data_IF_845555467752
#
_entry.id   IF_845555467752
#
_cell.length_a   1.000
_cell.length_b   1.000
_cell.length_c   1.000
_cell.angle_alpha   90.00
_cell.angle_beta   90.00
_cell.angle_gamma   90.00
#
_symmetry.space_group_name_H-M   'P 1'
#
loop_
_entity.id
_entity.type
_entity.pdbx_description
1 polymer ?
#
# COMPACT_ATOMS: atom_id res chain seq x y z
N UNK A 1 1.45 -2.42 -29.20
CA UNK A 1 0.65 -3.34 -28.07
C UNK A 1 -0.84 -3.34 -28.88
N UNK A 2 -1.67 -4.34 -29.36
CA UNK A 2 -3.23 -4.00 -29.21
C UNK A 2 -3.93 -3.49 -28.01
N UNK A 3 -4.40 -2.43 -28.09
CA UNK A 3 -5.43 -2.32 -26.66
C UNK A 3 -6.16 -3.53 -26.02
N UNK A 4 -5.43 -3.64 -24.73
CA UNK A 4 -5.89 -4.56 -23.63
C UNK A 4 -7.88 -4.27 -24.07
N UNK A 5 -8.22 -5.41 -24.08
CA UNK A 5 -9.74 -5.38 -23.63
C UNK A 5 -9.82 -4.87 -22.49
N UNK A 6 -11.00 -4.12 -22.12
CA UNK A 6 -11.65 -4.50 -20.62
C UNK A 6 -11.62 -5.53 -19.56
N UNK A 7 -10.75 -5.30 -18.62
CA UNK A 7 -10.80 -6.97 -17.96
C UNK A 7 -11.68 -6.50 -16.48
N UNK A 8 -11.76 -6.12 -16.02
CA UNK A 8 -12.86 -5.97 -14.80
C UNK A 8 -14.46 -6.34 -15.13
N UNK A 9 -14.25 -7.85 -15.01
CA UNK A 9 -15.63 -8.19 -15.67
C UNK A 9 -16.09 -9.29 -14.35
N UNK A 10 -15.15 -9.47 -13.45
CA UNK A 10 -15.44 -10.39 -12.29
C UNK A 10 -17.09 -10.79 -11.78
N UNK A 11 -17.52 -11.38 -12.09
CA UNK A 11 -19.30 -11.93 -11.71
C UNK A 11 -19.06 -11.68 -10.26
N UNK A 12 -20.08 -11.04 -9.25
CA UNK A 12 -20.49 -10.66 -8.49
C UNK A 12 -21.82 -11.72 -7.86
N UNK A 13 -21.24 -12.91 -7.14
CA UNK A 13 -22.74 -13.41 -6.70
C UNK A 13 -22.94 -13.61 -5.43
N UNK A 14 -22.62 -12.32 -4.95
CA UNK A 14 -23.06 -12.22 -3.86
C UNK A 14 -23.79 -10.27 -3.53
N UNK A 15 -23.94 -9.90 -4.96
CA UNK A 15 -24.31 -8.27 -4.87
C UNK A 15 -23.26 -7.61 -3.96
N UNK A 16 -22.30 -7.91 -3.57
CA UNK A 16 -21.33 -6.73 -2.89
C UNK A 16 -21.34 -5.32 -3.43
N UNK A 17 -21.55 -5.28 -4.41
CA UNK A 17 -22.38 -3.80 -5.13
C UNK A 17 -22.93 -3.53 -4.31
N UNK A 18 -24.49 -4.41 -4.13
CA UNK A 18 -25.83 -3.45 -2.99
C UNK A 18 -25.45 -3.28 -1.89
N UNK A 19 -24.65 -3.30 -1.42
CA UNK A 19 -23.38 -3.16 -0.13
C UNK A 19 -22.99 -1.53 0.01
N UNK A 20 -22.41 -0.94 -1.36
CA UNK A 20 -21.75 0.55 -2.07
C UNK A 20 -22.81 1.75 -2.00
N UNK A 21 -22.68 2.74 -1.74
CA UNK A 21 -23.90 4.19 -1.52
C UNK A 21 -23.23 4.30 -3.04
N UNK A 22 -23.83 5.27 -3.75
CA UNK A 22 -23.91 6.00 -4.98
C UNK A 22 -22.24 6.11 -4.95
N UNK A 23 -22.24 6.93 -3.86
CA UNK A 23 -20.86 8.09 -3.86
C UNK A 23 -19.07 6.66 -4.32
N UNK A 24 -19.46 6.07 -3.28
CA UNK A 24 -18.83 4.85 -3.40
C UNK A 24 -18.29 3.67 -4.68
N UNK A 25 -19.89 3.87 -5.41
CA UNK A 25 -19.68 3.47 -6.89
C UNK A 25 -19.00 4.74 -7.63
N UNK A 26 -19.11 5.71 -7.70
CA UNK A 26 -18.69 6.79 -8.57
C UNK A 26 -16.97 7.23 -8.26
N UNK A 27 -16.74 7.02 -6.69
CA UNK A 27 -15.38 7.02 -6.22
C UNK A 27 -15.18 5.83 -6.89
N UNK A 28 -15.11 4.87 -6.63
CA UNK A 28 -14.78 3.29 -7.66
C UNK A 28 -13.97 3.63 -9.06
N UNK A 29 -15.67 3.59 -9.57
CA UNK A 29 -15.76 4.15 -11.60
C UNK A 29 -14.39 5.28 -11.68
N UNK A 30 -14.60 6.42 -10.82
CA UNK A 30 -13.60 7.37 -11.49
C UNK A 30 -11.97 6.53 -11.46
N UNK A 31 -11.78 6.13 -10.40
CA UNK A 31 -9.73 5.40 -10.15
C UNK A 31 -9.81 4.39 -11.29
N UNK A 32 -11.15 3.56 -11.22
CA UNK A 32 -10.62 2.05 -12.43
C UNK A 32 -10.52 2.78 -13.90
N UNK A 33 -11.51 3.70 -13.68
CA UNK A 33 -11.26 4.58 -15.62
C UNK A 33 -9.81 5.43 -15.53
N UNK A 34 -9.24 5.89 -14.77
CA UNK A 34 -7.81 6.07 -14.60
C UNK A 34 -7.03 5.16 -14.47
N UNK A 35 -7.29 4.17 -13.91
CA UNK A 35 -6.24 2.97 -13.95
C UNK A 35 -6.05 2.13 -15.25
N UNK A 36 -7.42 2.45 -16.18
CA UNK A 36 -7.35 1.72 -17.23
C UNK A 36 -6.89 2.90 -18.53
N UNK A 37 -7.08 3.76 -18.60
CA UNK A 37 -6.28 4.65 -19.22
C UNK A 37 -4.67 5.08 -18.88
N UNK A 38 -4.56 5.66 -18.05
CA UNK A 38 -3.27 5.92 -17.37
C UNK A 38 -2.21 4.77 -17.42
N UNK A 39 -2.42 4.27 -16.38
CA UNK A 39 -1.76 3.23 -15.92
C UNK A 39 -1.32 1.71 -16.41
N UNK A 40 -2.30 0.93 -16.96
CA UNK A 40 -2.30 -0.17 -17.54
C UNK A 40 -2.00 -0.38 -18.96
N UNK A 41 -1.73 0.71 -19.88
CA UNK A 41 -1.20 0.65 -20.59
C UNK A 41 0.40 0.64 -20.61
N UNK A 42 0.87 1.45 -19.52
CA UNK A 42 2.38 1.88 -19.48
C UNK A 42 3.09 0.89 -18.13
N UNK A 43 2.26 0.37 -17.18
CA UNK A 43 2.78 -0.29 -16.50
C UNK A 43 3.77 -1.57 -16.55
N UNK A 44 3.58 -2.32 -17.19
CA UNK A 44 4.30 -3.27 -18.04
C UNK A 44 5.78 -3.09 -18.36
N UNK A 45 5.79 -1.97 -19.18
CA UNK A 45 7.58 -1.40 -19.28
C UNK A 45 8.24 -0.87 -18.63
N UNK A 46 7.44 0.03 -17.73
CA UNK A 46 7.62 0.81 -16.77
C UNK A 46 8.64 -1.10 -15.67
N UNK A 47 7.87 -1.62 -14.96
CA UNK A 47 8.25 -3.14 -14.08
C UNK A 47 9.65 -3.37 -15.13
N UNK A 48 9.52 -3.70 -16.41
CA UNK A 48 10.64 -4.40 -17.22
C UNK A 48 11.71 -3.84 -16.80
N UNK A 49 11.50 -2.71 -16.92
CA UNK A 49 12.91 -1.45 -16.86
C UNK A 49 13.12 -0.76 -15.39
N UNK A 50 12.61 -1.56 -14.59
CA UNK A 50 12.56 -1.20 -13.02
C UNK A 50 12.91 0.41 -12.47
N UNK A 51 11.90 1.37 -13.31
CA UNK A 51 11.74 2.50 -13.41
C UNK A 51 10.20 2.60 -12.73
N UNK A 52 10.24 3.80 -12.28
CA UNK A 52 8.88 4.53 -11.24
C UNK A 52 8.48 5.61 -12.56
N UNK A 53 7.11 5.24 -12.58
CA UNK A 53 6.04 6.33 -13.56
C UNK A 53 5.99 7.48 -12.79
N UNK A 54 7.18 8.87 -12.78
CA UNK A 54 6.71 9.88 -11.77
C UNK A 54 6.15 10.75 -11.66
N UNK A 55 5.43 11.12 -13.45
CA UNK A 55 4.05 11.49 -13.79
C UNK A 55 2.82 11.26 -13.14
N UNK A 56 2.94 10.12 -12.60
CA UNK A 56 1.64 9.43 -11.91
C UNK A 56 1.26 10.39 -10.58
N UNK A 57 2.51 10.93 -10.34
CA UNK A 57 2.14 11.61 -8.86
C UNK A 57 1.33 12.75 -8.63
N UNK A 58 1.32 13.76 -9.89
CA UNK A 58 0.33 14.57 -9.79
C UNK A 58 -1.26 14.59 -10.27
N UNK A 59 -1.15 13.16 -11.37
CA UNK A 59 -2.44 12.45 -11.33
C UNK A 59 -2.53 12.00 -10.54
N UNK A 60 -2.59 11.33 -9.82
CA UNK A 60 -2.77 10.80 -8.75
C UNK A 60 -3.79 11.63 -6.95
N UNK A 61 -2.81 12.80 -7.38
CA UNK A 61 -3.07 14.30 -6.45
C UNK A 61 -4.39 14.70 -6.74
N UNK A 62 -4.65 14.95 -8.19
CA UNK A 62 -5.53 15.30 -8.70
C UNK A 62 -6.89 14.30 -9.19
N UNK A 63 -6.41 13.48 -8.88
CA UNK A 63 -7.87 12.08 -8.63
C UNK A 63 -8.05 11.98 -7.12
N UNK A 64 -7.53 12.80 -6.31
CA UNK A 64 -7.76 13.15 -4.99
C UNK A 64 -7.64 11.67 -3.78
N UNK A 65 -6.49 11.10 -4.76
CA UNK A 65 -6.19 9.32 -4.29
C UNK A 65 -5.25 9.34 -2.81
N UNK A 66 -4.49 11.02 -2.71
CA UNK A 66 -3.75 11.42 -1.72
C UNK A 66 -4.60 11.89 -0.68
N UNK A 67 -4.69 11.24 0.35
CA UNK A 67 -5.36 11.88 2.15
C UNK A 67 -6.75 11.51 1.57
N UNK A 68 -7.24 10.77 1.10
CA UNK A 68 -8.63 10.84 0.74
C UNK A 68 -9.76 11.31 2.08
N UNK A 69 -9.59 10.37 3.54
CA UNK A 69 -9.90 10.28 4.61
C UNK A 69 -9.06 11.82 5.38
N UNK A 70 -8.47 12.40 4.69
CA UNK A 70 -7.92 13.49 5.55
C UNK A 70 -9.06 14.85 4.96
N UNK A 71 -9.94 15.81 6.38
CA UNK A 71 -10.05 16.45 5.77
C UNK A 71 -10.23 17.91 5.14
N UNK A 72 -11.19 18.25 3.99
CA UNK A 72 -11.20 19.22 2.91
C UNK A 72 -10.45 20.30 3.86
N UNK A 73 -10.37 21.05 4.62
CA UNK A 73 -9.73 22.40 5.22
C UNK A 73 -8.25 21.74 4.75
N UNK A 74 -7.64 20.68 5.19
CA UNK A 74 -6.50 20.22 4.86
C UNK A 74 -6.16 20.04 3.08
N UNK A 75 -7.04 19.70 2.55
CA UNK A 75 -6.26 19.46 1.04
C UNK A 75 -6.84 17.96 0.68
N UNK A 76 -7.09 17.28 1.74
CA UNK A 76 -7.90 15.95 2.06
C UNK A 76 -9.86 15.87 0.99
N UNK A 77 -9.75 14.59 0.72
CA UNK A 77 -11.19 14.43 0.15
C UNK A 77 -12.44 14.34 1.46
N UNK A 78 -12.15 13.76 2.59
CA UNK A 78 -12.74 13.39 4.10
C UNK A 78 -13.90 12.84 3.68
N UNK A 79 -13.45 11.63 2.62
CA UNK A 79 -14.12 10.84 2.18
C UNK A 79 -14.24 9.49 3.32
N UNK A 80 -14.78 9.15 3.57
CA UNK A 80 -15.15 7.38 4.35
C UNK A 80 -13.71 6.33 4.02
N UNK A 81 -13.57 4.94 5.31
CA UNK A 81 -12.78 4.15 4.59
C UNK A 81 -13.12 3.38 3.80
N UNK A 82 -14.48 3.13 3.17
CA UNK A 82 -14.62 2.51 2.40
C UNK A 82 -14.52 3.16 0.93
N UNK A 83 -14.39 4.28 1.25
CA UNK A 83 -14.31 5.16 -0.11
C UNK A 83 -12.69 4.79 -0.85
N UNK A 84 -11.97 5.11 0.35
CA UNK A 84 -10.27 4.58 0.61
C UNK A 84 -10.00 3.41 0.33
N UNK A 85 -10.89 2.56 0.89
CA UNK A 85 -10.65 0.95 0.05
C UNK A 85 -10.66 0.71 -0.98
N UNK A 86 -12.10 1.32 -1.29
CA UNK A 86 -12.65 1.21 -3.17
C UNK A 86 -10.96 1.61 -3.94
N UNK A 87 -10.76 2.39 -3.58
CA UNK A 87 -9.69 3.34 -4.38
C UNK A 87 -8.37 2.33 -4.20
N UNK A 88 -7.86 2.45 -2.99
CA UNK A 88 -7.01 1.20 -3.01
C UNK A 88 -6.50 -0.39 -4.02
N UNK A 89 -7.99 -1.19 -3.93
CA UNK A 89 -8.21 -1.90 -4.90
C UNK A 89 -8.29 -1.58 -6.18
N UNK A 90 -8.73 -0.32 -6.61
CA UNK A 90 -8.87 -0.23 -8.18
C UNK A 90 -7.23 0.49 -8.86
N UNK A 91 -6.58 0.55 -8.09
CA UNK A 91 -5.19 1.22 -7.99
C UNK A 91 -4.18 -0.23 -8.26
N UNK A 92 -4.23 -1.00 -6.92
CA UNK A 92 -3.57 -2.18 -7.30
C UNK A 92 -3.53 -3.22 -7.88
N UNK A 93 -5.34 -3.32 -8.90
CA UNK A 93 -5.39 -3.51 -10.05
C UNK A 93 -4.52 -3.44 -10.98
N UNK A 94 -3.99 -2.23 -10.80
CA UNK A 94 -2.97 -1.45 -12.28
C UNK A 94 -2.19 -2.27 -11.58
N UNK A 95 -1.28 -1.95 -10.69
CA UNK A 95 -0.27 -2.43 -10.03
C UNK A 95 0.39 -2.10 -8.40
N UNK A 96 0.89 -3.17 -7.49
CA UNK A 96 0.86 -2.64 -6.71
C UNK A 96 1.49 -1.56 -5.81
N UNK A 97 2.93 -1.17 -6.76
CA UNK A 97 4.18 0.19 -6.64
C UNK A 97 2.98 1.03 -6.59
N UNK A 98 2.13 1.00 -7.54
CA UNK A 98 1.51 2.40 -7.73
C UNK A 98 0.24 2.40 -6.57
N UNK A 99 -0.72 1.80 -5.86
CA UNK A 99 -1.36 1.36 -4.89
C UNK A 99 -0.38 1.81 -3.76
N UNK A 100 0.67 1.32 -3.83
CA UNK A 100 1.76 1.53 -2.46
C UNK A 100 2.41 3.04 -2.54
N UNK A 101 2.43 4.21 -3.50
CA UNK A 101 2.46 5.29 -3.76
C UNK A 101 1.25 6.37 -2.77
N UNK A 102 0.66 5.81 -3.10
CA UNK A 102 -1.21 5.98 -2.77
C UNK A 102 -0.81 6.27 -0.96
N UNK A 103 -0.81 4.63 -1.10
CA UNK A 103 -0.90 4.44 0.36
C UNK A 103 0.10 4.75 1.21
N UNK A 104 1.43 4.76 0.97
CA UNK A 104 2.45 5.73 1.89
C UNK A 104 2.22 7.03 2.17
N UNK A 105 2.05 7.68 0.98
CA UNK A 105 1.51 9.08 0.74
C UNK A 105 0.48 9.81 2.07
N UNK A 106 -0.94 8.92 2.04
CA UNK A 106 -1.95 9.00 2.86
C UNK A 106 -1.79 8.99 3.94
N UNK A 107 -1.66 7.41 4.16
CA UNK A 107 -1.51 6.77 5.30
C UNK A 107 -0.38 6.57 6.13
N UNK A 108 1.05 6.85 5.91
CA UNK A 108 1.96 6.86 6.28
C UNK A 108 2.58 8.49 6.74
N UNK A 109 2.52 9.31 5.76
CA UNK A 109 2.95 10.65 5.51
C UNK A 109 1.64 11.19 6.10
N UNK A 110 0.47 11.81 5.11
CA UNK A 110 -0.47 12.61 5.53
C UNK A 110 -1.11 12.12 6.93
N UNK A 111 -1.48 11.07 7.54
CA UNK A 111 -2.07 10.67 8.47
C UNK A 111 -1.28 11.02 9.84
N UNK A 112 0.06 10.53 10.09
CA UNK A 112 0.59 11.21 11.31
C UNK A 112 0.81 12.95 11.13
N UNK A 113 1.52 13.51 10.27
CA UNK A 113 1.13 14.81 9.82
C UNK A 113 -0.37 15.47 10.84
N UNK A 114 -1.61 15.29 9.89
CA UNK A 114 -2.86 15.29 10.61
C UNK A 114 -3.28 14.75 12.27
N UNK A 115 -2.87 13.67 12.59
CA UNK A 115 -3.16 13.61 13.64
C UNK A 115 -2.30 13.96 15.03
N UNK A 116 -0.74 13.59 14.50
CA UNK A 116 0.10 13.84 15.74
C UNK A 116 0.70 15.62 15.93
N UNK A 117 0.91 16.02 14.59
CA UNK A 117 1.47 17.63 14.14
C UNK A 117 0.39 17.93 14.83
N UNK A 118 1.39 20.11 15.17
CA UNK A 118 0.63 21.10 15.41
C UNK A 118 -0.01 21.08 14.30
N UNK A 119 -0.83 22.45 14.38
CA UNK A 119 -1.73 23.02 13.47
C UNK A 119 -0.92 23.83 12.42
N UNK A 120 0.12 24.11 12.62
CA UNK A 120 1.54 24.77 11.59
C UNK A 120 2.05 23.77 10.94
N UNK A 121 2.28 22.49 10.82
CA UNK A 121 2.52 21.71 10.37
C UNK A 121 1.41 21.24 9.62
N UNK A 122 0.05 20.83 9.71
CA UNK A 122 -0.89 20.05 8.94
C UNK A 122 -1.41 21.27 8.21
N UNK A 123 -1.17 22.54 8.08
CA UNK A 123 -1.34 23.74 7.43
C UNK A 123 -0.09 23.80 6.29
N UNK A 124 0.99 23.20 7.02
CA UNK A 124 2.47 23.34 5.91
C UNK A 124 2.25 22.35 4.77
N UNK A 125 2.00 21.17 5.49
CA UNK A 125 2.61 19.97 4.57
C UNK A 125 1.33 19.91 4.08
N UNK A 126 0.32 19.55 4.41
CA UNK A 126 -0.89 18.44 4.16
C UNK A 126 -1.61 19.08 2.73
N UNK A 127 -1.79 20.52 2.30
CA UNK A 127 -2.29 21.03 0.80
C UNK A 127 -0.88 20.45 -0.22
N UNK A 128 0.24 20.95 0.20
CA UNK A 128 1.02 20.22 -0.88
C UNK A 128 1.34 18.65 -1.64
N UNK A 129 1.13 18.12 -0.03
CA UNK A 129 1.04 16.62 -0.26
C UNK A 129 -0.35 16.12 -0.64
N UNK A 130 -1.62 16.30 -0.35
CA UNK A 130 -2.57 15.84 -0.87
C UNK A 130 -3.19 16.41 -2.21
N UNK A 131 -2.12 17.48 -3.02
CA UNK A 131 -2.53 18.19 -4.55
C UNK A 131 -1.79 17.20 -5.62
N UNK A 132 -0.30 16.52 -4.54
CA UNK A 132 1.01 15.76 -5.42
C UNK A 132 1.95 16.48 -5.62
N UNK A 133 2.02 17.85 -5.52
CA UNK A 133 3.09 18.58 -5.54
C UNK A 133 4.34 18.53 -4.47
N UNK A 134 4.10 17.90 -3.41
CA UNK A 134 4.79 17.15 -2.60
C UNK A 134 4.09 15.37 -2.60
N UNK A 135 6.19 14.74 -2.52
CA UNK A 135 5.67 13.18 -2.22
C UNK A 135 6.17 12.99 -1.22
N UNK A 136 5.70 12.45 -0.29
CA UNK A 136 6.47 12.20 1.09
C UNK A 136 6.88 10.57 0.86
N UNK A 137 7.77 9.94 2.03
CA UNK A 137 8.11 9.25 2.67
C UNK A 137 7.94 8.44 4.14
N UNK A 138 7.70 7.50 4.77
CA UNK A 138 7.57 7.40 6.04
C UNK A 138 9.20 6.06 6.44
N UNK A 139 10.08 6.71 7.38
CA UNK A 139 11.09 6.00 7.71
C UNK A 139 11.02 5.50 9.33
N UNK A 140 10.74 4.19 9.37
CA UNK A 140 10.33 3.51 10.25
C UNK A 140 11.19 2.28 10.15
N UNK A 141 11.30 1.31 9.41
CA UNK A 141 12.43 0.01 8.99
C UNK A 141 13.93 0.25 8.90
N UNK A 142 14.59 -0.15 9.57
CA UNK A 142 16.15 0.11 9.77
C UNK A 142 17.11 -1.33 9.08
N UNK A 143 17.81 -1.44 8.71
CA UNK A 143 18.46 -2.23 8.26
C UNK A 143 18.79 -3.94 8.96
N UNK A 144 18.83 -3.49 9.85
CA UNK A 144 18.84 -4.76 11.03
C UNK A 144 17.68 -4.73 12.05
N UNK A 145 16.80 -3.65 11.84
CA UNK A 145 15.16 -4.05 12.50
C UNK A 145 14.20 -3.41 11.96
N UNK A 146 13.27 -4.80 10.98
CA UNK A 146 12.47 -5.35 10.05
C UNK A 146 11.20 -4.87 11.21
N UNK A 147 10.91 -6.66 11.51
CA UNK A 147 9.71 -6.80 12.67
C UNK A 147 10.11 -6.58 13.94
N UNK A 148 10.94 -5.67 14.20
CA UNK A 148 11.38 -4.72 15.93
C UNK A 148 11.26 -3.92 15.72
N UNK A 149 10.31 -2.87 15.58
CA UNK A 149 10.60 -1.59 14.65
C UNK A 149 10.84 -0.60 16.29
N UNK A 150 10.57 -1.32 17.57
CA UNK A 150 10.71 -1.25 18.68
C UNK A 150 12.42 -0.95 19.15
N UNK A 151 13.06 -1.74 18.47
CA UNK A 151 14.72 -1.85 18.71
C UNK A 151 15.80 -0.80 17.77
N UNK A 152 14.77 0.19 16.94
CA UNK A 152 15.67 1.00 16.26
C UNK A 152 16.95 1.73 16.64
N UNK A 153 17.75 1.72 16.29
CA UNK A 153 18.42 2.81 16.34
C UNK A 153 19.02 4.26 15.99
N UNK A 154 18.04 4.86 15.33
CA UNK A 154 18.07 5.91 14.72
C UNK A 154 17.45 6.81 15.50
N UNK A 155 18.60 8.04 15.53
CA UNK A 155 18.23 8.77 17.34
C UNK A 155 18.24 10.06 17.07
N UNK A 156 18.22 10.84 17.89
CA UNK A 156 18.12 12.07 17.67
C UNK A 156 18.55 12.79 19.28
N UNK A 157 19.40 13.87 19.09
CA UNK A 157 19.82 14.48 20.81
C UNK A 157 19.53 16.11 20.64
N UNK A 158 19.35 16.59 22.17
CA UNK A 158 18.59 17.93 21.95
C UNK A 158 20.23 18.87 21.69
N UNK A 159 19.84 19.75 20.96
CA UNK A 159 20.97 20.67 20.05
C UNK A 159 20.13 22.53 20.67
N UNK A 160 19.34 22.85 21.23
CA UNK A 160 18.62 23.89 22.23
C UNK A 160 17.53 24.01 20.78
N UNK A 161 17.69 24.93 19.89
CA UNK A 161 16.48 25.27 19.18
C UNK A 161 16.54 24.23 17.95
N UNK A 162 17.32 23.38 18.05
CA UNK A 162 17.17 21.84 16.86
C UNK A 162 17.13 21.02 17.64
N UNK A 163 17.43 19.56 16.98
CA UNK A 163 17.42 17.93 17.33
C UNK A 163 18.20 17.93 16.35
N UNK A 164 19.47 17.01 16.93
CA UNK A 164 20.68 15.79 15.71
C UNK A 164 20.09 14.82 15.32
N UNK A 165 19.58 14.45 13.97
CA UNK A 165 19.40 13.32 13.90
C UNK A 165 20.34 12.88 13.27
N UNK A 166 20.96 11.11 13.49
CA UNK A 166 21.67 10.18 13.34
C UNK A 166 21.20 8.66 13.33
N UNK A 167 21.31 8.17 12.06
CA UNK A 167 20.90 6.95 11.72
C UNK A 167 20.82 6.83 9.96
N UNK A 168 20.11 5.30 9.98
CA UNK A 168 19.50 4.97 8.25
C UNK A 168 18.26 4.36 8.51
N UNK A 169 16.89 4.44 7.35
CA UNK A 169 15.78 3.96 7.86
C UNK A 169 16.21 2.86 6.03
N UNK A 170 15.50 1.88 6.10
CA UNK A 170 15.56 0.88 4.58
C UNK A 170 14.69 0.44 4.37
N UNK A 171 14.35 0.11 3.03
CA UNK A 171 13.15 -0.37 2.20
C UNK A 171 11.87 1.09 2.10
N UNK A 172 12.84 2.03 2.37
CA UNK A 172 11.39 2.91 2.09
C UNK A 172 11.05 3.92 0.56
N UNK A 173 9.68 3.55 0.80
CA UNK A 173 8.76 3.65 -0.57
C UNK A 173 8.75 5.13 -0.58
N UNK A 174 8.47 5.10 -2.13
CA UNK A 174 8.72 6.95 -2.44
C UNK A 174 10.23 7.63 -2.21
N UNK A 175 11.08 7.44 -1.41
CA UNK A 175 12.07 8.25 -0.85
C UNK A 175 13.04 9.24 -1.61
N UNK A 176 13.34 8.14 -2.96
CA UNK A 176 13.62 8.66 -4.34
C UNK A 176 13.31 9.93 -4.53
N UNK A 177 12.08 10.55 -4.67
CA UNK A 177 11.10 11.14 -5.30
C UNK A 177 10.81 12.32 -4.06
N UNK A 178 10.81 12.01 -2.93
CA UNK A 178 9.96 12.80 -1.60
C UNK A 178 10.66 13.95 -1.48
N UNK A 179 10.12 14.53 -1.12
CA UNK A 179 10.02 16.29 -0.70
C UNK A 179 10.16 16.46 0.70
N UNK A 180 9.44 15.01 1.36
CA UNK A 180 9.93 14.86 3.12
C UNK A 180 9.55 13.77 3.39
N UNK A 181 10.08 13.34 4.09
CA UNK A 181 9.97 12.25 5.04
C UNK A 181 9.60 12.65 6.46
N UNK A 182 8.20 11.73 7.05
CA UNK A 182 7.91 11.61 8.44
C UNK A 182 9.25 10.01 8.49
N UNK A 183 9.83 10.19 9.77
CA UNK A 183 10.77 9.76 10.21
C UNK A 183 10.61 9.43 12.00
N UNK A 184 10.75 8.46 12.12
CA UNK A 184 10.49 7.61 13.83
C UNK A 184 11.87 7.46 14.25
N UNK A 185 12.37 8.15 15.43
CA UNK A 185 13.52 8.03 16.22
C UNK A 185 13.88 7.64 17.37
N UNK A 186 14.47 7.78 18.16
CA UNK A 186 14.76 7.63 19.55
C UNK A 186 15.55 9.08 20.41
N UNK A 187 14.73 9.33 21.31
CA UNK A 187 15.16 10.86 21.82
C UNK A 187 16.69 9.94 22.59
N UNK A 188 17.15 10.77 23.76
CA UNK A 188 18.02 10.60 24.87
C UNK A 188 17.76 9.62 25.63
N UNK A 189 16.39 9.57 26.36
CA UNK A 189 15.56 8.62 26.67
C UNK A 189 15.23 7.38 26.03
N UNK A 190 15.49 7.19 25.33
CA UNK A 190 14.78 6.09 25.00
C UNK A 190 13.73 5.62 24.20
N UNK A 191 12.80 7.43 24.01
CA UNK A 191 11.61 7.24 23.97
C UNK A 191 11.55 7.72 22.05
N UNK A 192 10.52 6.55 21.56
CA UNK A 192 10.66 6.98 19.65
C UNK A 192 9.81 8.26 20.00
N UNK A 193 10.17 9.23 19.12
CA UNK A 193 9.40 9.91 18.81
C UNK A 193 9.41 10.50 17.27
N UNK A 194 8.28 11.09 16.95
CA UNK A 194 8.38 11.28 15.12
C UNK A 194 8.31 12.87 14.60
N UNK A 195 9.48 13.11 13.50
CA UNK A 195 9.82 13.74 13.07
C UNK A 195 9.27 14.31 11.67
N UNK A 196 9.14 15.22 10.80
CA UNK A 196 9.18 15.54 9.31
C UNK A 196 10.81 15.91 9.55
N UNK A 197 11.36 15.50 8.20
CA UNK A 197 12.36 16.13 7.51
C UNK A 197 12.49 15.90 6.08
N UNK A 198 13.05 17.09 5.52
CA UNK A 198 12.85 17.98 4.68
C UNK A 198 13.80 17.75 3.71
N UNK A 199 13.96 17.41 1.93
CA UNK A 199 14.51 16.96 1.49
C UNK A 199 15.63 18.94 1.64
N UNK A 200 16.91 18.48 1.23
CA UNK A 200 17.83 19.58 0.98
C UNK A 200 18.50 20.01 2.36
N UNK A 201 17.67 19.44 3.70
CA UNK A 201 18.54 19.47 4.73
C UNK A 201 20.17 18.59 4.93
N UNK A 202 21.21 19.81 5.67
CA UNK A 202 22.60 19.31 5.15
C UNK A 202 22.61 17.59 6.31
N UNK A 203 23.55 16.92 5.30
CA UNK A 203 23.58 15.34 5.87
C UNK A 203 22.17 14.66 5.28
N UNK A 204 21.23 14.78 4.75
CA UNK A 204 20.01 13.97 4.84
C UNK A 204 20.23 13.38 3.30
N UNK A 205 20.15 12.16 3.05
CA UNK A 205 19.91 11.56 1.83
C UNK A 205 19.35 10.44 1.55
N UNK A 206 18.69 10.46 0.19
CA UNK A 206 17.98 9.10 -0.43
C UNK A 206 18.08 8.63 -1.57
N UNK A 207 19.29 7.59 -1.41
CA UNK A 207 20.04 6.70 -2.02
C UNK A 207 18.49 6.08 -2.55
N UNK A 208 18.73 5.97 -3.41
CA UNK A 208 17.43 4.80 -4.51
C UNK A 208 18.44 3.11 -3.96
N UNK A 209 17.25 2.04 -3.88
CA UNK A 209 17.63 0.53 -3.63
C UNK A 209 17.32 0.41 -5.27
N UNK A 210 18.19 -0.62 -5.98
CA UNK A 210 18.34 -1.45 -7.24
C UNK A 210 17.91 -2.63 -7.02
N UNK A 211 17.75 -3.43 -8.04
CA UNK A 211 18.21 -5.20 -7.91
C UNK A 211 16.85 -5.46 -7.73
N UNK A 212 15.66 -4.94 -7.38
CA UNK A 212 14.51 -5.72 -6.57
C UNK A 212 14.03 -6.32 -7.54
N UNK A 213 13.34 -7.69 -7.33
CA UNK A 213 12.90 -8.65 -8.06
C UNK A 213 11.16 -8.41 -7.92
N UNK A 214 10.89 -7.47 -6.79
CA UNK A 214 9.12 -7.15 -6.44
C UNK A 214 9.35 -5.57 -6.79
N UNK A 215 7.88 -5.15 -7.28
CA UNK A 215 7.45 -3.96 -7.36
C UNK A 215 8.66 -3.38 -8.02
N UNK A 216 9.04 -3.39 -9.13
CA UNK A 216 9.87 -3.21 -10.19
C UNK A 216 9.45 -1.45 -10.84
N UNK A 217 8.36 -1.62 -10.60
CA UNK A 217 7.95 -0.12 -10.43
C UNK A 217 7.74 0.78 -9.76
N UNK A 218 8.20 0.50 -8.42
CA UNK A 218 7.43 1.46 -7.39
C UNK A 218 8.89 2.02 -6.68
N UNK A 219 9.37 2.90 -6.59
CA UNK A 219 10.49 4.07 -6.14
C UNK A 219 10.67 3.79 -4.86
N UNK A 220 11.65 3.24 -4.26
CA UNK A 220 11.94 2.68 -3.51
C UNK A 220 13.64 2.98 -2.90
N UNK A 221 14.39 3.53 -1.83
CA UNK A 221 15.30 3.87 -1.25
C UNK A 221 15.68 3.93 0.04
N UNK A 222 16.48 4.31 0.63
CA UNK A 222 17.20 4.65 1.71
C UNK A 222 16.92 5.99 2.01
N UNK A 223 16.64 6.06 3.96
CA UNK A 223 16.94 7.37 4.36
C UNK A 223 18.20 7.54 5.35
N UNK A 224 19.09 8.16 4.78
CA UNK A 224 20.47 8.34 5.47
C UNK A 224 20.88 10.03 6.31
N UNK A 225 21.35 9.72 7.48
CA UNK A 225 21.06 11.11 8.51
C UNK A 225 22.57 11.13 8.87
N UNK A 226 23.04 11.79 8.29
CA UNK A 226 24.64 12.39 8.77
C UNK A 226 24.51 13.82 9.76
N UNK A 227 24.36 13.47 11.21
CA UNK A 227 24.20 15.21 12.01
C UNK A 227 23.39 16.24 11.14
N UNK A 228 22.04 15.51 10.90
CA UNK A 228 20.83 16.31 10.34
C UNK A 228 20.43 17.14 11.46
N UNK A 229 20.33 18.62 11.26
CA UNK A 229 19.80 19.76 11.96
C UNK A 229 18.71 19.58 11.63
N UNK A 230 17.51 19.37 12.62
CA UNK A 230 16.18 19.54 12.06
C UNK A 230 15.36 20.21 13.38
N UNK A 231 14.69 21.09 13.27
CA UNK A 231 13.88 22.59 13.96
C UNK A 231 13.33 21.81 14.90
N UNK A 232 13.05 21.85 15.97
CA UNK A 232 12.07 21.44 16.81
C UNK A 232 11.09 21.32 16.21
N UNK A 233 10.27 22.08 15.84
CA UNK A 233 8.80 22.29 15.12
C UNK A 233 8.44 21.54 14.49
N UNK A 234 9.30 20.72 13.41
CA UNK A 234 9.30 19.53 12.87
C UNK A 234 8.89 18.46 13.97
N UNK A 235 9.27 18.12 15.03
CA UNK A 235 8.77 16.83 16.13
C UNK A 235 7.26 17.49 16.24
N UNK A 236 6.51 16.10 15.61
CA UNK A 236 5.17 15.68 16.62
C UNK A 236 5.09 15.96 17.72
N UNK A 237 4.42 17.20 18.14
CA UNK A 237 3.95 17.38 19.73
C UNK A 237 2.92 16.63 20.57
N UNK A 238 1.92 15.83 19.88
CA UNK A 238 0.90 14.60 20.21
C UNK A 238 1.05 13.34 20.49
N UNK A 239 2.36 12.58 19.64
CA UNK A 239 2.35 10.89 20.30
C UNK A 239 3.89 11.08 20.32
N UNK A 240 4.04 10.46 21.17
CA UNK A 240 5.40 9.79 22.23
C UNK A 240 4.88 8.19 22.08
N UNK A 241 6.19 7.20 22.00
CA UNK A 241 6.20 6.09 21.97
C UNK A 241 6.27 4.81 20.71
N UNK A 242 5.90 3.59 20.80
CA UNK A 242 5.62 2.98 19.56
C UNK A 242 4.04 2.87 18.81
N UNK A 243 3.61 3.33 19.68
CA UNK A 243 1.68 3.62 19.87
C UNK A 243 1.95 4.83 18.17
N UNK A 244 2.75 5.67 17.75
CA UNK A 244 2.80 6.33 17.10
C UNK A 244 2.89 5.71 15.54
N UNK A 245 3.71 5.26 14.61
CA UNK A 245 4.31 4.20 14.02
C UNK A 245 3.42 3.42 14.20
N UNK A 246 3.01 2.38 15.22
CA UNK A 246 1.99 1.60 14.73
C UNK A 246 0.29 1.62 14.42
N UNK A 247 -0.05 3.26 14.78
CA UNK A 247 -0.92 3.46 14.57
C UNK A 247 -1.44 4.17 13.21
N UNK A 248 0.26 4.78 12.77
CA UNK A 248 -0.02 4.84 10.57
C UNK A 248 0.04 3.49 10.25
N UNK A 249 0.46 2.42 10.69
CA UNK A 249 0.73 1.18 10.24
C UNK A 249 -0.78 0.80 10.02
N UNK A 250 -1.36 0.42 10.98
CA UNK A 250 -2.93 -0.18 11.16
C UNK A 250 -3.58 0.42 9.74
N UNK A 251 -3.54 1.79 9.56
CA UNK A 251 -4.44 2.86 8.45
C UNK A 251 -3.78 2.24 7.14
N UNK A 252 -2.40 1.81 6.95
CA UNK A 252 -2.25 1.06 5.77
C UNK A 252 -2.19 -0.26 5.65
N UNK A 253 -1.99 -0.79 6.65
CA UNK A 253 -2.62 -2.29 6.50
C UNK A 253 -4.13 -2.32 5.90
N UNK A 254 -5.01 -1.66 6.03
CA UNK A 254 -6.31 -1.31 5.98
C UNK A 254 -6.21 -1.29 4.40
N UNK A 255 -5.77 -0.39 3.78
CA UNK A 255 -5.45 0.13 2.28
C UNK A 255 -5.14 -1.06 1.49
N UNK A 256 -3.58 -1.75 2.19
CA UNK A 256 -3.46 -3.52 1.63
C UNK A 256 -4.27 -4.62 1.51
N UNK A 257 -5.36 -4.55 2.81
CA UNK A 257 -6.07 -6.08 2.48
C UNK A 257 -7.02 -5.65 1.19
N UNK A 258 -7.45 -4.21 1.07
CA UNK A 258 -8.38 -3.70 -0.36
C UNK A 258 -7.78 -3.79 -1.74
N UNK A 259 -6.46 -3.32 -1.54
CA UNK A 259 -5.65 -3.43 -2.64
C UNK A 259 -5.19 -5.12 -3.34
N UNK A 260 -4.75 -5.82 -2.00
CA UNK A 260 -4.23 -6.94 -2.83
C UNK A 260 -5.35 -7.64 -3.60
N UNK A 261 -6.95 -7.68 -3.13
CA UNK A 261 -8.20 -8.40 -3.63
C UNK A 261 -7.79 -7.64 -5.17
N UNK A 262 -7.77 -6.61 -5.47
CA UNK A 262 -7.45 -5.66 -6.44
C UNK A 262 -6.27 -6.54 -7.60
N UNK A 263 -5.43 -6.89 -7.00
CA UNK A 263 -4.68 -7.75 -8.08
C UNK A 263 -5.02 -8.92 -8.48
N UNK A 264 -5.78 -9.44 -7.22
CA UNK A 264 -6.50 -11.25 -7.68
C UNK A 264 -7.91 -10.87 -8.70
N UNK A 265 -8.56 -9.83 -8.60
CA UNK A 265 -9.09 -9.88 -9.50
C UNK A 265 -8.68 -9.80 -10.89
N UNK A 266 -7.69 -8.60 -11.07
CA UNK A 266 -7.04 -8.66 -12.57
C UNK A 266 -6.57 -10.02 -12.98
N UNK A 267 -6.10 -10.30 -12.21
CA UNK A 267 -5.06 -12.01 -12.42
C UNK A 267 -6.45 -13.34 -12.95
N UNK A 268 -7.55 -12.93 -12.09
CA UNK A 268 -8.90 -13.90 -12.46
C UNK A 268 -9.58 -13.45 -13.88
N UNK A 269 -9.76 -12.14 -14.13
CA UNK A 269 -10.21 -11.78 -14.65
C UNK A 269 -9.28 -12.13 -16.47
N UNK A 270 -7.77 -12.13 -16.52
CA UNK A 270 -7.12 -12.32 -17.38
C UNK A 270 -7.20 -13.71 -17.57
N UNK A 271 -7.09 -14.56 -16.43
CA UNK A 271 -7.26 -16.39 -16.61
C UNK A 271 -8.46 -16.78 -16.96
N UNK A 272 -9.97 -16.15 -16.53
CA UNK A 272 -10.81 -16.71 -16.95
C UNK A 272 -11.32 -16.36 -18.39
N UNK A 273 -10.81 -15.06 -18.98
CA UNK A 273 -10.90 -14.74 -20.29
C UNK A 273 -9.51 -15.65 -21.40
N UNK A 274 -8.26 -16.09 -20.49
CA UNK A 274 -7.63 -16.44 -21.12
C UNK A 274 -8.34 -18.25 -21.30
N UNK A 275 -8.53 -18.55 -20.27
CA UNK A 275 -9.50 -20.01 -20.36
C UNK A 275 -10.34 -19.95 -21.44
N UNK A 276 -11.10 -19.09 -21.60
CA UNK A 276 -12.21 -19.14 -22.63
C UNK A 276 -11.37 -19.13 -23.84
N UNK A 277 -10.74 -18.50 -24.24
CA UNK A 277 -10.07 -18.38 -25.72
C UNK A 277 -9.33 -19.30 -26.08
N UNK A 278 -8.30 -19.87 -24.91
CA UNK A 278 -7.33 -20.80 -25.68
C UNK A 278 -7.65 -22.17 -25.75
N UNK A 279 -7.06 -22.47 -27.04
CA UNK A 279 -7.91 -24.01 -26.82
C UNK A 279 -6.59 -25.01 -26.94
N UNK A 280 -7.19 -25.72 -26.51
CA UNK A 280 -5.87 -27.59 -26.79
C UNK A 280 -7.40 -28.43 -26.20
N UNK A 281 -6.58 -29.25 -27.19
CA UNK A 281 -6.99 -30.84 -27.29
C UNK A 281 -9.14 -30.75 -27.67
N UNK A 282 -8.35 -29.82 -29.15
CA UNK A 282 -10.07 -29.55 -29.89
C UNK A 282 -11.16 -28.69 -28.88
N UNK A 283 -10.63 -28.02 -27.83
CA UNK A 283 -11.94 -27.25 -26.96
C UNK A 283 -10.64 -26.00 -26.51
N UNK A 284 -11.54 -25.21 -25.73
CA UNK A 284 -10.95 -23.91 -24.63
C UNK A 284 -10.51 -24.44 -23.75
N UNK A 285 -9.40 -24.22 -23.04
CA UNK A 285 -8.83 -24.97 -21.89
C UNK A 285 -9.77 -25.13 -20.56
N UNK A 286 -10.69 -24.00 -20.61
CA UNK A 286 -12.02 -23.80 -19.31
C UNK A 286 -13.05 -24.78 -19.78
N UNK A 287 -12.67 -25.43 -20.52
CA UNK A 287 -13.75 -26.29 -20.90
C UNK A 287 -13.16 -28.33 -19.95
N UNK A 288 -11.97 -28.07 -19.19
CA UNK A 288 -11.21 -29.18 -18.31
C UNK A 288 -11.52 -28.65 -16.99
N UNK A 289 -11.95 -29.88 -16.07
CA UNK A 289 -12.71 -29.87 -15.06
C UNK A 289 -11.43 -29.21 -13.79
N UNK A 290 -10.30 -29.16 -14.29
CA UNK A 290 -9.53 -28.67 -13.49
C UNK A 290 -8.76 -27.14 -13.50
N UNK A 291 -9.58 -26.61 -14.74
CA UNK A 291 -9.24 -25.37 -15.06
C UNK A 291 -10.48 -24.73 -14.16
N UNK A 292 -11.61 -25.55 -14.00
CA UNK A 292 -13.01 -25.11 -13.81
C UNK A 292 -12.81 -24.74 -12.22
N UNK A 293 -12.28 -25.55 -11.92
CA UNK A 293 -11.86 -26.02 -10.02
C UNK A 293 -11.38 -25.31 -9.56
N UNK A 294 -10.21 -24.23 -10.41
CA UNK A 294 -9.44 -23.06 -9.65
C UNK A 294 -10.21 -22.15 -10.17
N UNK A 295 -10.93 -21.52 -11.39
CA UNK A 295 -11.58 -20.62 -11.27
C UNK A 295 -12.84 -20.20 -10.66
N UNK A 296 -13.37 -21.81 -9.94
CA UNK A 296 -14.38 -22.04 -9.21
C UNK A 296 -13.77 -21.09 -7.39
N UNK A 297 -12.62 -21.46 -7.47
CA UNK A 297 -12.22 -21.16 -6.23
C UNK A 297 -11.16 -20.15 -6.03
N UNK A 298 -11.01 -19.11 -6.87
CA UNK A 298 -10.75 -17.93 -7.27
C UNK A 298 -11.58 -17.41 -6.85
N UNK A 299 -12.47 -17.62 -7.44
CA UNK A 299 -13.93 -16.29 -6.98
C UNK A 299 -14.62 -16.25 -6.14
N UNK A 300 -14.38 -17.57 -5.37
CA UNK A 300 -15.05 -17.62 -3.83
C UNK A 300 -14.11 -17.34 -2.72
N UNK A 301 -13.15 -17.64 -3.26
CA UNK A 301 -11.87 -16.67 -2.30
C UNK A 301 -11.64 -14.54 -2.57
N UNK A 302 -12.03 -14.31 -3.72
CA UNK A 302 -12.09 -12.89 -4.11
C UNK A 302 -13.65 -12.50 -2.96
N UNK A 303 -14.68 -13.30 -3.46
CA UNK A 303 -16.17 -13.08 -2.86
C UNK A 303 -15.67 -13.24 -0.90
N UNK A 304 -15.23 -13.91 -0.24
CA UNK A 304 -15.10 -13.84 0.72
C UNK A 304 -14.34 -12.98 1.10
N UNK A 305 -12.91 -12.54 0.69
CA UNK A 305 -12.34 -11.32 0.85
C UNK A 305 -12.96 -9.79 0.52
N UNK A 306 -13.68 -9.89 0.28
CA UNK A 306 -14.28 -8.56 -0.52
C UNK A 306 -15.77 -8.39 0.67
N UNK A 307 -16.05 -9.27 1.10
CA UNK A 307 -17.09 -8.71 2.25
C UNK A 307 -16.31 -8.97 3.64
N UNK A 308 -15.43 -9.57 3.92
CA UNK A 308 -14.32 -9.26 5.07
C UNK A 308 -13.92 -7.73 4.98
N UNK A 309 -13.32 -7.43 3.77
CA UNK A 309 -12.69 -6.07 3.80
C UNK A 309 -14.27 -4.95 3.78
N UNK A 310 -15.24 -5.14 3.28
CA UNK A 310 -16.19 -4.10 3.49
C UNK A 310 -16.49 -4.12 4.93
N UNK A 311 -16.35 -5.51 5.68
CA UNK A 311 -17.21 -5.18 6.82
C UNK A 311 -16.13 -4.45 7.83
N UNK A 312 -14.73 -4.77 7.51
CA UNK A 312 -13.68 -4.16 7.74
C UNK A 312 -13.72 -2.48 7.47
N UNK A 313 -14.55 -2.26 6.69
CA UNK A 313 -14.69 -0.46 5.99
C UNK A 313 -15.66 -0.07 7.05
N UNK A 314 -16.50 -1.11 7.00
CA UNK A 314 -18.29 -0.11 8.11
C UNK A 314 -17.20 0.17 9.55
N UNK A 315 -16.26 -1.43 10.10
CA UNK A 315 -15.99 -1.17 11.42
C UNK A 315 -15.02 0.07 11.50
N UNK A 316 -13.99 0.54 10.70
CA UNK A 316 -13.73 1.44 10.18
C UNK A 316 -14.36 2.96 10.77
N UNK A 317 -15.36 3.20 9.79
CA UNK A 317 -15.97 4.35 10.28
C UNK A 317 -16.86 4.51 11.12
N UNK A 318 -17.09 3.44 11.84
CA UNK A 318 -18.14 3.14 13.34
C UNK A 318 -16.47 3.67 14.00
N UNK A 319 -15.38 3.58 14.08
CA UNK A 319 -14.33 4.02 15.14
C UNK A 319 -13.95 2.60 16.15
N UNK A 320 -14.76 0.98 15.43
CA UNK A 320 -14.47 0.43 16.28
C UNK A 320 -14.17 -0.79 15.93
N UNK A 321 -12.75 -0.44 14.94
CA UNK A 321 -12.17 -1.84 14.42
C UNK A 321 -11.08 -1.51 15.11
N UNK A 322 -10.12 -2.81 15.56
CA UNK A 322 -9.36 -3.27 16.35
C UNK A 322 -7.91 -3.73 15.18
N UNK A 323 -6.49 -3.63 15.65
CA UNK A 323 -5.47 -3.65 15.08
C UNK A 323 -5.31 -5.35 14.70
N UNK A 324 -6.28 -5.69 15.48
CA UNK A 324 -6.18 -7.15 15.33
C UNK A 324 -7.06 -7.96 13.50
N UNK A 325 -8.19 -6.94 14.00
CA UNK A 325 -8.76 -7.44 12.86
C UNK A 325 -8.38 -6.64 11.63
N UNK A 326 -7.49 -5.52 11.33
CA UNK A 326 -6.97 -5.32 10.21
C UNK A 326 -5.77 -6.52 10.13
N UNK A 327 -4.99 -6.38 11.17
CA UNK A 327 -4.14 -7.58 10.84
C UNK A 327 -4.98 -9.00 10.02
N UNK A 328 -5.76 -9.33 10.91
CA UNK A 328 -6.43 -10.63 9.66
C UNK A 328 -6.87 -10.41 8.39
N UNK A 329 -7.26 -9.00 8.15
CA UNK A 329 -7.49 -8.95 7.08
C UNK A 329 -6.90 -8.82 5.83
N UNK A 330 -5.73 -8.10 6.48
CA UNK A 330 -4.44 -7.81 5.46
C UNK A 330 -3.62 -9.09 4.90
N UNK A 331 -3.49 -10.03 6.21
CA UNK A 331 -2.77 -11.40 6.28
C UNK A 331 -3.91 -12.26 5.07
N UNK A 332 -5.10 -11.89 5.58
CA UNK A 332 -5.99 -13.14 4.27
C UNK A 332 -5.89 -12.42 2.81
N UNK A 333 -6.35 -11.55 2.92
CA UNK A 333 -6.38 -10.69 1.23
C UNK A 333 -4.98 -10.45 1.10
N UNK A 334 -4.16 -10.93 1.30
CA UNK A 334 -2.24 -10.97 0.61
C UNK A 334 -2.37 -12.76 0.42
N UNK A 335 -2.34 -13.19 1.33
CA UNK A 335 -2.57 -15.27 1.34
C UNK A 335 -3.65 -15.13 -0.26
N UNK A 336 -4.59 -14.90 -0.39
CA UNK A 336 -5.48 -15.27 -1.27
C UNK A 336 -5.40 -14.61 -2.57
N UNK A 337 -5.07 -13.67 -2.34
CA UNK A 337 -4.13 -12.89 -3.92
C UNK A 337 -2.94 -13.73 -4.76
N UNK A 338 -2.40 -13.96 -3.66
CA UNK A 338 -0.69 -14.75 -3.78
C UNK A 338 -1.22 -16.09 -4.65
N UNK A 339 -2.07 -16.99 -3.81
CA UNK A 339 -2.66 -18.01 -4.46
C UNK A 339 -2.87 -17.86 -5.90
N UNK A 340 -3.74 -17.04 -5.94
CA UNK A 340 -5.07 -16.25 -6.70
C UNK A 340 -4.11 -16.20 -8.66
N UNK A 341 -2.62 -15.28 -8.08
CA UNK A 341 -1.88 -15.21 -9.17
C UNK A 341 -0.63 -15.93 -9.20
N UNK A 342 -0.52 -17.09 -8.48
CA UNK A 342 0.12 -18.11 -8.75
C UNK A 342 -0.56 -19.29 -9.70
N UNK A 343 -2.05 -19.29 -9.68
CA UNK A 343 -2.95 -20.04 -10.21
C UNK A 343 -3.24 -19.36 -11.26
N UNK A 344 -3.54 -18.47 -11.55
CA UNK A 344 -3.31 -17.75 -12.81
C UNK A 344 -2.47 -17.88 -14.11
N UNK A 345 -1.36 -17.43 -13.36
CA UNK A 345 0.06 -17.24 -14.21
C UNK A 345 0.29 -19.42 -14.43
N UNK A 346 -0.22 -20.08 -13.93
CA UNK A 346 0.17 -21.59 -14.21
C UNK A 346 -0.91 -22.14 -15.10
N UNK A 347 -2.57 -21.52 -15.05
CA UNK A 347 -3.41 -21.49 -16.27
C UNK A 347 -2.82 -21.04 -17.53
N UNK A 348 -2.33 -19.84 -17.61
CA UNK A 348 -1.76 -19.20 -18.54
C UNK A 348 -0.77 -19.82 -19.49
N UNK A 349 0.02 -21.19 -18.68
CA UNK A 349 0.99 -21.79 -18.84
C UNK A 349 2.30 -21.09 -19.54
N UNK A 350 2.97 -21.21 -20.76
CA UNK A 350 4.18 -19.88 -21.15
C UNK A 350 3.99 -18.57 -21.40
N UNK A 351 2.75 -18.38 -21.85
CA UNK A 351 2.28 -16.91 -21.65
C UNK A 351 2.07 -16.02 -20.35
N UNK A 352 2.33 -17.21 -19.24
CA UNK A 352 1.84 -16.74 -18.12
C UNK A 352 3.50 -16.09 -17.29
N UNK A 353 4.54 -16.39 -18.17
CA UNK A 353 5.81 -15.52 -17.60
C UNK A 353 6.43 -14.73 -18.25
N UNK A 354 5.24 -13.95 -19.46
CA UNK A 354 5.53 -12.97 -19.96
C UNK A 354 4.91 -11.70 -20.00
N UNK A 355 5.36 -10.41 -20.28
CA UNK A 355 5.01 -9.13 -19.96
C UNK A 355 3.89 -8.91 -20.88
N UNK A 356 3.32 -9.92 -21.64
CA UNK A 356 1.72 -9.94 -22.22
C UNK A 356 0.51 -10.37 -21.58
N UNK A 357 0.69 -10.39 -20.27
CA UNK A 357 -0.42 -10.55 -19.28
C UNK A 357 0.24 -9.94 -18.10
N UNK A 358 -0.60 -9.35 -17.10
CA UNK A 358 -0.19 -9.03 -16.16
C UNK A 358 0.27 -9.53 -14.68
N UNK A 359 -0.20 -10.69 -14.80
CA UNK A 359 -0.16 -12.27 -14.10
C UNK A 359 1.64 -12.59 -13.12
N UNK A 360 1.85 -11.96 -14.25
CA UNK A 360 3.82 -12.54 -13.42
C UNK A 360 4.44 -11.24 -12.63
N UNK A 361 3.99 -9.90 -13.38
CA UNK A 361 4.16 -8.24 -12.48
C UNK A 361 3.36 -8.99 -11.13
N UNK A 362 2.22 -8.91 -11.05
CA UNK A 362 1.32 -9.24 -9.95
C UNK A 362 1.68 -10.17 -9.10
N UNK A 363 2.23 -11.69 -9.45
CA UNK A 363 2.71 -12.57 -8.82
C UNK A 363 4.16 -11.80 -8.48
N UNK A 364 4.93 -11.45 -8.84
CA UNK A 364 6.36 -10.92 -8.00
C UNK A 364 6.37 -9.59 -7.17
N UNK A 365 4.97 -9.02 -7.30
CA UNK A 365 4.94 -7.93 -6.77
C UNK A 365 4.31 -8.25 -5.09
N UNK A 366 3.62 -9.23 -5.57
CA UNK A 366 2.88 -9.74 -3.94
C UNK A 366 3.73 -10.31 -3.00
N UNK A 367 4.88 -11.00 -3.66
CA UNK A 367 5.97 -11.08 -2.38
C UNK A 367 6.39 -10.46 -1.40
N UNK A 368 6.39 -8.62 -2.47
CA UNK A 368 6.72 -7.82 -0.99
C UNK A 368 5.79 -7.54 -0.82
N UNK A 369 4.41 -7.48 -0.86
CA UNK A 369 2.91 -7.23 -0.32
C UNK A 369 2.43 -8.08 1.09
N UNK A 370 3.09 -9.57 0.79
CA UNK A 370 3.24 -10.57 1.98
C UNK A 370 4.07 -9.85 2.89
N UNK A 371 5.12 -9.18 2.36
CA UNK A 371 6.69 -9.21 3.23
C UNK A 371 6.40 -7.71 4.15
N UNK A 372 5.88 -6.60 3.30
CA UNK A 372 6.14 -4.77 3.83
C UNK A 372 4.94 -5.12 5.13
N UNK A 373 4.73 -3.63 5.93
CA UNK A 373 4.09 -3.66 7.29
C UNK A 373 3.46 -4.30 8.15
N UNK A 374 4.40 -5.74 8.13
CA UNK A 374 4.75 -6.25 8.85
C UNK A 374 4.34 -7.73 8.45
N UNK A 375 5.14 -8.67 8.41
CA UNK A 375 4.99 -9.97 7.31
C UNK A 375 3.99 -10.93 7.81
N UNK A 376 3.59 -11.58 6.73
CA UNK A 376 2.62 -12.56 7.17
C UNK A 376 2.50 -13.48 8.27
N UNK A 377 3.69 -14.03 8.77
CA UNK A 377 3.66 -14.56 10.26
C UNK A 377 3.55 -13.26 11.61
N UNK A 378 4.40 -12.40 11.56
CA UNK A 378 4.02 -11.01 11.79
C UNK A 378 2.19 -11.00 12.43
N UNK A 379 1.43 -10.78 11.47
CA UNK A 379 -0.01 -11.02 11.48
C UNK A 379 -0.59 -12.52 12.11
N UNK A 380 0.07 -13.49 11.76
CA UNK A 380 -0.59 -14.11 12.33
C UNK A 380 -0.24 -14.25 13.95
N UNK A 381 0.90 -14.09 14.27
CA UNK A 381 1.33 -13.77 15.99
C UNK A 381 0.46 -12.62 16.34
N UNK A 382 0.04 -11.47 15.86
CA UNK A 382 -0.74 -10.61 16.20
C UNK A 382 -2.25 -11.50 16.62
N UNK A 383 -2.89 -11.95 15.95
CA UNK A 383 -4.26 -12.66 15.83
C UNK A 383 -4.06 -13.80 16.67
N UNK A 384 -3.13 -14.29 16.87
CA UNK A 384 -2.95 -15.31 17.74
C UNK A 384 -2.65 -15.39 19.16
N UNK A 385 -1.39 -14.10 19.46
CA UNK A 385 -1.78 -13.82 20.63
C UNK A 385 -3.14 -13.24 21.11
N UNK A 386 -4.07 -12.34 20.85
CA UNK A 386 -5.06 -12.18 20.77
C UNK A 386 -6.13 -13.00 20.97
N UNK A 387 -6.44 -14.06 20.18
CA UNK A 387 -7.25 -15.46 20.72
C UNK A 387 -6.77 -15.94 22.13
N UNK A 388 -5.52 -16.20 22.33
CA UNK A 388 -5.14 -17.37 23.36
C UNK A 388 -4.58 -16.33 24.65
N UNK A 389 -4.91 -15.04 24.32
CA UNK A 389 -4.25 -14.19 25.53
C UNK A 389 -2.99 -14.05 25.67
N UNK A 390 -1.84 -14.91 25.55
CA UNK A 390 -0.68 -15.05 25.76
C UNK A 390 0.64 -14.67 24.74
N UNK A 391 1.18 -13.82 24.92
CA UNK A 391 2.39 -13.36 24.30
C UNK A 391 3.10 -13.99 23.33
N UNK A 392 3.08 -14.03 22.00
CA UNK A 392 3.72 -14.72 20.99
C UNK A 392 5.36 -14.21 20.74
N UNK A 393 5.60 -13.03 21.17
CA UNK A 393 6.85 -12.29 20.28
C UNK A 393 8.00 -12.63 21.90
N UNK A 394 8.20 -12.92 22.91
CA UNK A 394 8.55 -13.55 24.38
C UNK A 394 8.30 -14.79 24.40
#
# INVERSE_FOLDING_TARGET
>A
MAARTDLFTSPDYFGVDELLTEEHRLIRESVRSYVKKEISPIIEDYAQQAAFPEHIVKQLGDLGCFGPTIPAEYGGGGLDYISYGLMMQELERGDSGVRSTASVQGSLVMYPIYAYGSEEQRKKYLPKLASGEWLGCFGLTEPDHGSDPGSMLTNIKDAGDHVILNGAKMWISNAPYSQVAVVWAKDEEGVIRGLVVERGMEGFSTPATHGKWSLRASATGELVFDNVKVPKENIFPNVKGLKGPLGCLTKARYGIAWGAIGAAMDCYDTALRYAKERQQFGKPIGGFQLQQKKLAEMITEITKAQLLNWRLGVLMNEGRVTPQQVSMAKRNACHVATQICRDARQMLGGMGITGEYPVMRHMMNLESVITYEGTHDIHLLITGMDVTGINAFK
#
